data_IF_613912173421
#
_entry.id   IF_613912173421
#
_cell.length_a   1.000
_cell.length_b   1.000
_cell.length_c   1.000
_cell.angle_alpha   90.00
_cell.angle_beta   90.00
_cell.angle_gamma   90.00
#
_symmetry.space_group_name_H-M   'P 1'
#
loop_
_entity.id
_entity.type
_entity.pdbx_description
1 polymer ?
#
# COMPACT_ATOMS: atom_id res chain seq x y z
N UNK A 1 4.31 6.89 -26.40
CA UNK A 1 4.30 6.38 -24.89
C UNK A 1 2.66 6.71 -25.05
N UNK A 2 2.23 5.66 -24.52
CA UNK A 2 1.05 5.96 -23.42
C UNK A 2 1.15 6.72 -23.22
N UNK A 3 -0.24 7.35 -22.36
CA UNK A 3 -0.25 8.41 -20.99
C UNK A 3 0.18 7.30 -19.44
N UNK A 4 0.04 6.38 -19.48
CA UNK A 4 0.18 5.33 -18.20
C UNK A 4 1.77 5.52 -18.24
N UNK A 5 2.50 5.24 -19.23
CA UNK A 5 3.86 5.00 -19.17
C UNK A 5 4.50 6.16 -18.97
N UNK A 6 4.07 7.72 -18.98
CA UNK A 6 5.16 8.64 -18.31
C UNK A 6 4.37 8.90 -17.54
N UNK A 7 3.35 8.32 -16.57
CA UNK A 7 3.46 8.24 -15.39
C UNK A 7 4.34 7.61 -14.52
N UNK A 8 4.22 6.13 -14.87
CA UNK A 8 5.57 5.05 -14.28
C UNK A 8 6.95 5.29 -13.96
N UNK A 9 7.45 6.79 -15.39
CA UNK A 9 8.48 6.68 -15.37
C UNK A 9 8.60 7.86 -14.57
N UNK A 10 7.73 8.76 -14.20
CA UNK A 10 7.63 9.90 -13.30
C UNK A 10 8.17 9.56 -11.88
N UNK A 11 7.28 8.53 -11.80
CA UNK A 11 7.40 7.88 -10.27
C UNK A 11 8.45 6.94 -9.95
N UNK A 12 9.16 6.46 -11.06
CA UNK A 12 10.68 5.90 -10.77
C UNK A 12 11.82 7.08 -10.69
N UNK A 13 11.55 8.18 -11.03
CA UNK A 13 12.32 9.24 -11.06
C UNK A 13 12.14 9.75 -9.45
N UNK A 14 11.09 9.93 -9.15
CA UNK A 14 10.80 10.64 -7.62
C UNK A 14 11.58 9.07 -6.81
N UNK A 15 11.22 8.07 -7.05
CA UNK A 15 11.93 6.76 -6.42
C UNK A 15 13.11 7.25 -6.30
N UNK A 16 13.75 7.12 -7.26
CA UNK A 16 15.79 7.38 -7.47
C UNK A 16 16.02 8.25 -6.73
N UNK A 17 15.02 9.33 -6.71
CA UNK A 17 15.99 10.67 -5.61
C UNK A 17 15.93 10.44 -4.71
N UNK A 18 15.01 9.36 -4.56
CA UNK A 18 14.85 9.13 -2.93
C UNK A 18 15.75 7.84 -2.07
N UNK A 19 16.59 7.31 -2.91
CA UNK A 19 16.50 6.08 -2.49
C UNK A 19 18.43 6.77 -2.33
N UNK A 20 19.41 5.67 -1.78
CA UNK A 20 20.43 5.91 -0.88
C UNK A 20 21.71 6.04 -1.97
N UNK A 21 22.70 6.36 -1.95
CA UNK A 21 23.82 6.80 -2.61
C UNK A 21 24.14 4.83 -3.24
N UNK A 22 23.92 4.53 -4.67
CA UNK A 22 24.49 2.91 -4.76
C UNK A 22 23.37 1.94 -4.82
N UNK A 23 21.91 2.97 -4.90
CA UNK A 23 21.07 1.81 -4.82
C UNK A 23 20.18 2.75 -6.28
N UNK A 24 19.30 1.78 -6.91
CA UNK A 24 18.96 2.49 -8.03
C UNK A 24 17.76 1.28 -8.92
N UNK A 25 16.51 2.17 -8.55
CA UNK A 25 15.69 1.31 -9.37
C UNK A 25 15.36 1.05 -10.58
N UNK A 26 14.55 0.18 -11.09
CA UNK A 26 14.48 -0.29 -12.58
C UNK A 26 13.24 -0.47 -12.79
N UNK A 27 12.53 -0.55 -14.26
CA UNK A 27 11.37 -0.79 -14.58
C UNK A 27 11.56 -2.59 -14.56
N UNK A 28 10.54 -3.30 -14.36
CA UNK A 28 9.81 -4.47 -14.76
C UNK A 28 9.30 -4.84 -15.62
N UNK A 29 8.68 -5.92 -16.70
CA UNK A 29 9.57 -6.78 -16.73
C UNK A 29 11.01 -6.09 -17.42
N UNK A 30 11.72 -7.15 -17.95
CA UNK A 30 12.58 -7.00 -19.00
C UNK A 30 12.33 -6.55 -20.37
N UNK A 31 12.87 -5.29 -21.01
CA UNK A 31 12.63 -4.62 -21.63
C UNK A 31 11.44 -3.73 -21.86
N UNK A 32 10.90 -3.38 -20.74
CA UNK A 32 10.22 -1.97 -20.28
C UNK A 32 11.61 -0.77 -20.22
N UNK A 33 10.92 0.06 -21.21
CA UNK A 33 12.11 1.21 -21.35
C UNK A 33 10.62 2.43 -21.77
N UNK A 34 11.32 3.86 -21.55
CA UNK A 34 10.40 4.75 -22.42
C UNK A 34 10.39 4.38 -23.39
N UNK A 35 8.73 4.54 -24.01
CA UNK A 35 8.58 4.40 -25.63
C UNK A 35 8.48 2.63 -26.17
N UNK A 36 9.07 2.28 -25.00
CA UNK A 36 9.16 0.44 -25.65
C UNK A 36 8.03 0.26 -25.95
N UNK A 37 7.92 -1.20 -27.01
CA UNK A 37 6.41 -1.92 -26.22
C UNK A 37 6.27 -2.57 -25.52
N UNK A 38 6.99 -2.45 -24.45
CA UNK A 38 6.60 -3.56 -23.55
C UNK A 38 6.30 -2.49 -22.19
N UNK A 39 5.09 -2.84 -21.52
CA UNK A 39 4.81 -1.70 -20.41
C UNK A 39 5.53 -1.93 -19.11
N UNK A 40 5.96 -1.06 -18.31
CA UNK A 40 6.36 -1.43 -17.25
C UNK A 40 5.12 -1.65 -16.32
N UNK A 41 5.80 -2.52 -15.04
CA UNK A 41 4.46 -3.04 -14.19
C UNK A 41 4.78 -3.04 -12.90
N UNK A 42 5.86 -2.90 -12.45
CA UNK A 42 6.71 -2.68 -11.40
C UNK A 42 8.09 -2.42 -11.04
N UNK A 43 8.78 -1.78 -10.22
CA UNK A 43 9.83 -1.63 -9.81
C UNK A 43 10.72 -2.64 -8.86
N UNK A 44 11.58 -2.89 -9.45
CA UNK A 44 12.66 -3.57 -8.28
C UNK A 44 14.18 -2.58 -8.50
N UNK A 45 14.74 -3.39 -7.70
CA UNK A 45 16.17 -3.29 -7.39
C UNK A 45 17.43 -3.52 -8.71
N UNK A 46 17.97 -2.14 -9.22
CA UNK A 46 19.00 -3.06 -10.11
C UNK A 46 20.09 -4.06 -9.66
N UNK A 47 20.51 -4.95 -10.16
CA UNK A 47 21.67 -5.66 -10.59
C UNK A 47 21.44 -6.73 -9.09
N UNK A 48 20.24 -6.90 -8.40
CA UNK A 48 20.06 -7.39 -7.32
C UNK A 48 18.96 -8.67 -7.24
N UNK A 49 18.97 -9.89 -6.53
CA UNK A 49 18.11 -11.10 -6.98
C UNK A 49 18.20 -11.20 -4.78
N UNK A 50 17.02 -11.44 -4.66
CA UNK A 50 16.90 -12.51 -3.66
C UNK A 50 16.20 -13.51 -2.99
N UNK A 51 17.26 -14.09 -1.70
CA UNK A 51 17.25 -15.39 -1.80
C UNK A 51 16.92 -15.55 -0.30
N UNK A 52 16.52 -17.04 -0.18
CA UNK A 52 16.49 -17.64 1.39
C UNK A 52 18.36 -17.79 2.13
N UNK A 53 18.40 -17.48 3.33
CA UNK A 53 19.85 -17.79 3.49
C UNK A 53 20.32 -18.54 3.61
N UNK A 54 19.62 -19.50 3.56
CA UNK A 54 19.83 -21.00 3.81
C UNK A 54 20.80 -21.87 2.57
N UNK A 55 20.09 -20.65 1.28
CA UNK A 55 20.07 -21.11 0.23
C UNK A 55 21.45 -19.96 -0.87
N UNK A 56 21.65 -19.01 0.25
CA UNK A 56 22.69 -18.28 -0.34
C UNK A 56 23.92 -18.45 -0.69
N UNK A 57 24.42 -19.47 -0.10
CA UNK A 57 25.88 -19.98 -0.78
C UNK A 57 26.02 -21.30 -1.98
N UNK A 58 24.48 -21.69 -2.38
CA UNK A 58 24.50 -22.48 -3.19
C UNK A 58 23.64 -21.70 -4.78
N UNK A 59 23.28 -20.50 -4.32
CA UNK A 59 22.45 -19.34 -4.93
C UNK A 59 23.30 -18.68 -6.11
N UNK A 60 24.81 -18.18 -4.96
CA UNK A 60 26.32 -17.54 -5.17
C UNK A 60 26.74 -18.72 -6.37
N UNK A 61 27.21 -19.79 -5.87
CA UNK A 61 27.62 -20.59 -6.72
C UNK A 61 26.82 -20.99 -8.42
N UNK A 62 25.58 -21.22 -8.35
CA UNK A 62 25.05 -21.22 -9.49
C UNK A 62 25.17 -19.79 -10.63
N UNK A 63 24.93 -18.98 -10.08
CA UNK A 63 25.09 -17.46 -10.39
C UNK A 63 26.78 -16.65 -10.89
N UNK A 64 27.28 -18.07 -9.91
CA UNK A 64 29.04 -17.83 -10.60
C UNK A 64 28.98 -18.81 -11.71
N UNK A 65 28.43 -19.69 -11.60
CA UNK A 65 28.72 -20.75 -12.96
C UNK A 65 28.07 -19.75 -14.37
N UNK A 66 26.83 -19.51 -14.08
CA UNK A 66 26.15 -18.81 -15.01
C UNK A 66 27.15 -17.31 -15.80
N UNK A 67 27.51 -17.00 -15.04
CA UNK A 67 28.66 -15.73 -15.01
C UNK A 67 30.24 -15.67 -14.65
N UNK A 68 31.15 -16.38 -15.39
CA UNK A 68 32.23 -16.62 -14.54
C UNK A 68 32.98 -15.36 -14.84
N UNK A 69 33.13 -14.71 -13.84
CA UNK A 69 34.29 -13.62 -13.88
C UNK A 69 34.06 -13.01 -11.70
N UNK A 70 35.31 -12.17 -11.63
CA UNK A 70 36.11 -11.67 -10.17
C UNK A 70 34.59 -10.94 -9.17
N UNK A 71 33.69 -10.40 -10.27
CA UNK A 71 32.38 -9.43 -9.71
C UNK A 71 31.84 -10.58 -10.04
N UNK A 72 31.11 -11.66 -10.62
CA UNK A 72 30.04 -12.34 -11.23
C UNK A 72 28.89 -12.25 -10.00
N UNK A 73 29.30 -12.40 -8.74
CA UNK A 73 28.80 -12.15 -7.32
C UNK A 73 29.05 -11.65 -6.23
N UNK A 74 28.58 -10.90 -5.40
CA UNK A 74 28.46 -10.35 -3.99
C UNK A 74 27.50 -10.59 -2.94
N UNK A 75 27.71 -11.30 -2.09
CA UNK A 75 26.39 -11.23 -1.27
C UNK A 75 26.53 -9.85 -0.32
N UNK A 76 25.61 -9.21 -0.28
CA UNK A 76 25.44 -8.11 0.50
C UNK A 76 24.65 -8.47 1.76
N UNK A 77 25.45 -7.33 2.92
CA UNK A 77 25.42 -8.09 4.12
C UNK A 77 24.18 -8.35 4.59
N UNK A 78 24.25 -9.46 4.94
CA UNK A 78 22.93 -9.84 5.86
C UNK A 78 22.07 -8.81 6.56
N UNK A 79 21.32 -8.19 6.35
CA UNK A 79 19.87 -7.58 7.26
C UNK A 79 19.33 -8.61 7.90
N UNK A 80 19.83 -8.89 9.22
CA UNK A 80 18.89 -10.50 9.93
C UNK A 80 17.82 -9.42 10.72
N UNK A 81 16.84 -10.17 10.25
CA UNK A 81 15.44 -9.69 11.05
C UNK A 81 14.98 -10.82 10.82
N UNK A 82 14.89 -11.17 12.46
CA UNK A 82 13.85 -12.13 13.17
C UNK A 82 13.98 -13.60 12.28
N UNK A 83 12.88 -14.76 11.89
CA UNK A 83 12.94 -15.81 12.29
C UNK A 83 13.42 -16.70 10.78
N UNK A 84 13.20 -15.64 9.92
CA UNK A 84 13.68 -16.15 8.45
C UNK A 84 14.29 -14.97 7.98
N UNK A 85 16.12 -15.52 7.32
CA UNK A 85 16.77 -14.44 7.18
C UNK A 85 17.03 -14.45 5.39
N UNK A 86 16.60 -13.40 4.97
CA UNK A 86 16.77 -12.65 3.53
C UNK A 86 18.17 -12.72 3.32
N UNK A 87 18.92 -12.74 2.04
CA UNK A 87 19.48 -12.38 1.53
C UNK A 87 19.89 -11.63 0.14
N UNK A 88 20.09 -10.42 -0.13
CA UNK A 88 20.11 -9.91 -1.59
C UNK A 88 21.73 -10.54 -1.72
N UNK A 89 21.50 -10.99 -3.14
CA UNK A 89 22.67 -11.11 -3.98
C UNK A 89 22.88 -10.38 -4.57
N UNK A 90 23.66 -9.27 -4.79
CA UNK A 90 24.31 -8.24 -6.18
C UNK A 90 24.87 -9.16 -7.07
N UNK A 91 24.22 -9.08 -8.50
CA UNK A 91 24.71 -9.88 -9.46
C UNK A 91 24.94 -8.93 -10.39
N UNK A 92 26.20 -9.27 -11.37
CA UNK A 92 26.70 -8.33 -12.40
C UNK A 92 26.05 -8.73 -13.56
N UNK A 93 24.82 -9.08 -13.82
CA UNK A 93 24.41 -9.59 -14.71
C UNK A 93 23.18 -8.66 -14.70
N UNK A 94 22.95 -8.20 -16.42
CA UNK A 94 21.68 -7.38 -17.07
C UNK A 94 20.46 -8.57 -16.89
N UNK A 95 20.34 -9.33 -17.29
CA UNK A 95 19.68 -10.23 -17.16
C UNK A 95 19.12 -11.43 -16.20
N UNK A 96 18.26 -10.36 -14.83
CA UNK A 96 18.18 -10.94 -13.29
C UNK A 96 17.03 -11.68 -13.74
N UNK A 97 16.09 -11.63 -14.38
CA UNK A 97 14.67 -12.43 -14.72
C UNK A 97 15.60 -14.12 -15.37
N UNK A 98 16.29 -14.01 -16.08
CA UNK A 98 17.33 -15.30 -15.98
C UNK A 98 17.98 -16.15 -15.43
N UNK A 99 18.43 -14.83 -14.54
CA UNK A 99 18.73 -15.66 -13.25
C UNK A 99 17.96 -16.30 -12.12
N UNK A 100 16.95 -15.41 -11.69
CA UNK A 100 15.71 -16.31 -11.02
C UNK A 100 15.42 -17.67 -11.65
N UNK A 101 15.14 -17.66 -13.06
CA UNK A 101 14.60 -18.57 -13.28
C UNK A 101 15.69 -20.04 -13.79
N UNK A 102 17.35 -19.46 -13.35
CA UNK A 102 18.02 -20.61 -13.24
C UNK A 102 17.91 -21.38 -12.00
N UNK A 103 17.81 -19.96 -11.09
CA UNK A 103 17.80 -20.46 -9.69
C UNK A 103 16.58 -21.52 -9.03
N UNK A 104 15.52 -20.81 -9.78
CA UNK A 104 14.11 -21.92 -9.72
C UNK A 104 14.61 -23.22 -10.23
N UNK A 105 15.56 -23.43 -11.21
CA UNK A 105 15.82 -24.82 -11.83
C UNK A 105 16.46 -25.66 -10.68
N UNK A 106 16.66 -24.95 -10.19
CA UNK A 106 17.65 -25.53 -9.45
C UNK A 106 17.39 -26.12 -7.73
N UNK A 107 15.63 -25.27 -7.75
CA UNK A 107 15.10 -25.57 -6.65
C UNK A 107 15.73 -24.89 -5.39
N UNK A 108 16.03 -23.06 -5.67
CA UNK A 108 16.44 -22.32 -4.70
C UNK A 108 15.18 -21.59 -5.17
N UNK A 109 13.92 -20.74 -4.14
CA UNK A 109 13.32 -19.80 -3.75
C UNK A 109 14.55 -18.17 -4.26
N UNK A 110 14.34 -18.02 -4.97
CA UNK A 110 14.09 -16.60 -5.25
C UNK A 110 13.74 -15.86 -6.30
N UNK A 111 13.97 -14.38 -5.88
CA UNK A 111 13.03 -13.23 -6.77
C UNK A 111 13.60 -11.78 -6.87
N UNK A 112 13.04 -11.52 -8.05
CA UNK A 112 13.38 -10.00 -7.89
C UNK A 112 13.63 -9.19 -6.88
N UNK A 113 13.99 -8.28 -6.63
CA UNK A 113 14.02 -7.57 -5.05
C UNK A 113 12.96 -6.12 -5.64
N UNK A 114 12.11 -6.45 -4.96
CA UNK A 114 10.64 -5.40 -5.79
C UNK A 114 10.46 -4.52 -4.75
N UNK A 115 10.09 -3.26 -5.56
CA UNK A 115 9.50 -2.32 -4.29
C UNK A 115 8.43 -2.18 -4.14
N UNK A 116 7.85 -1.94 -3.10
CA UNK A 116 6.53 -1.86 -2.46
C UNK A 116 6.21 -0.65 -2.30
N UNK A 117 4.94 -0.30 -3.27
CA UNK A 117 4.43 1.68 -2.62
C UNK A 117 3.70 1.48 -2.14
N UNK A 118 3.20 2.77 -1.64
CA UNK A 118 1.90 3.22 -1.23
C UNK A 118 1.04 3.84 -2.37
N UNK A 119 1.37 4.24 -3.50
CA UNK A 119 0.93 4.67 -4.86
C UNK A 119 1.56 3.88 -5.71
N UNK A 120 1.01 2.44 -5.86
CA UNK A 120 0.67 1.74 -7.16
C UNK A 120 1.19 2.65 -8.50
N UNK A 121 1.24 2.34 -9.40
CA UNK A 121 1.72 2.70 -11.06
C UNK A 121 0.15 3.06 -11.35
N UNK A 122 -0.38 4.23 -10.30
CA UNK A 122 -1.61 4.61 -11.06
C UNK A 122 -2.43 5.02 -12.75
N UNK A 123 -3.27 4.75 -13.08
CA UNK A 123 -3.16 5.29 -14.17
C UNK A 123 -4.76 5.70 -14.26
N UNK A 124 -5.00 6.58 -13.35
CA UNK A 124 -6.19 7.25 -12.83
C UNK A 124 -5.39 8.92 -12.04
N UNK A 125 -6.28 10.04 -12.98
CA UNK A 125 -5.56 10.83 -12.15
C UNK A 125 -6.03 10.98 -10.39
N UNK A 126 -7.15 10.18 -10.31
CA UNK A 126 -7.71 10.34 -8.96
C UNK A 126 -6.98 9.74 -8.02
N UNK A 127 -5.03 9.71 -8.20
CA UNK A 127 -4.03 9.43 -7.32
C UNK A 127 -3.43 10.33 -6.41
N UNK A 128 -3.55 11.38 -6.93
CA UNK A 128 -3.26 13.24 -6.25
C UNK A 128 -4.50 13.16 -5.36
N UNK A 129 -4.32 13.78 -4.62
CA UNK A 129 -4.84 14.94 -3.64
C UNK A 129 -5.42 15.92 -4.12
N UNK A 130 -6.82 16.56 -3.93
CA UNK A 130 -7.26 17.37 -4.15
C UNK A 130 -7.63 18.43 -2.86
N UNK A 131 -7.47 19.59 -3.17
CA UNK A 131 -7.96 21.02 -1.85
C UNK A 131 -9.39 20.54 -1.41
N UNK A 132 -9.79 20.22 -0.42
CA UNK A 132 -11.52 19.83 -0.34
C UNK A 132 -11.62 21.33 1.10
N UNK A 133 -13.09 21.63 0.75
CA UNK A 133 -13.84 21.77 2.48
C UNK A 133 -14.82 21.34 3.19
N UNK A 134 -14.71 20.07 2.98
CA UNK A 134 -15.49 19.34 3.48
C UNK A 134 -16.99 19.23 2.63
N UNK A 135 -18.12 18.62 3.17
CA UNK A 135 -17.79 17.72 4.35
C UNK A 135 -16.96 16.33 4.41
N UNK A 136 -16.94 15.68 5.49
CA UNK A 136 -15.97 14.33 5.67
C UNK A 136 -16.68 13.60 4.84
N UNK A 137 -16.07 12.23 4.08
CA UNK A 137 -16.18 11.42 3.31
C UNK A 137 -15.67 9.94 3.50
N UNK A 138 -16.11 9.32 4.54
CA UNK A 138 -17.40 8.84 5.11
C UNK A 138 -17.51 10.04 6.28
N UNK A 139 -18.66 10.06 6.48
CA UNK A 139 -19.09 10.73 7.43
C UNK A 139 -18.71 9.88 9.16
N UNK A 140 -18.37 10.99 10.10
CA UNK A 140 -18.58 10.46 11.47
C UNK A 140 -19.21 9.48 11.67
N UNK A 141 -18.93 8.35 12.06
CA UNK A 141 -20.17 7.34 12.23
C UNK A 141 -20.89 7.47 14.11
N UNK A 142 -21.05 6.48 14.68
CA UNK A 142 -21.36 6.19 16.23
C UNK A 142 -20.15 6.15 17.18
N UNK A 143 -19.96 7.10 18.31
CA UNK A 143 -18.51 7.04 19.10
C UNK A 143 -18.00 6.34 19.60
N UNK A 144 -19.08 4.68 19.24
CA UNK A 144 -18.47 4.13 20.78
C UNK A 144 -17.92 2.83 19.66
N UNK A 145 -17.81 2.87 18.32
CA UNK A 145 -17.88 2.09 17.60
C UNK A 145 -15.74 1.65 17.77
N UNK A 146 -15.51 0.60 17.38
CA UNK A 146 -14.20 0.06 17.62
C UNK A 146 -13.98 0.10 19.01
N UNK A 147 -14.00 0.63 20.23
CA UNK A 147 -13.91 0.54 21.41
C UNK A 147 -13.29 -1.02 21.88
N UNK A 148 -11.91 -0.78 22.45
CA UNK A 148 -11.23 -1.50 23.01
C UNK A 148 -10.61 -2.68 21.56
N UNK A 149 -10.37 -1.73 20.27
CA UNK A 149 -9.81 -2.57 18.72
C UNK A 149 -8.85 -2.22 19.18
N UNK A 150 -7.19 -2.40 18.91
CA UNK A 150 -6.35 -1.66 18.25
C UNK A 150 -5.91 -2.08 16.52
N UNK A 151 -5.96 -1.30 16.04
CA UNK A 151 -5.23 -1.24 14.93
C UNK A 151 -3.93 -0.30 14.22
N UNK A 152 -3.30 -1.12 13.74
CA UNK A 152 -1.92 -0.44 12.86
C UNK A 152 -1.94 -0.08 11.83
N UNK A 153 -1.74 1.33 11.44
CA UNK A 153 -1.56 1.66 10.09
C UNK A 153 0.09 1.70 9.58
N UNK A 154 0.17 0.77 8.65
CA UNK A 154 1.89 1.04 8.26
C UNK A 154 1.41 2.04 6.91
N UNK A 155 1.96 2.66 6.89
CA UNK A 155 1.51 3.51 5.92
C UNK A 155 2.78 4.82 5.93
N UNK A 156 3.26 5.74 5.24
CA UNK A 156 4.19 7.21 5.64
C UNK A 156 4.20 8.16 6.50
N UNK A 157 3.60 7.36 7.80
CA UNK A 157 3.15 8.31 9.16
C UNK A 157 2.33 9.24 8.94
N UNK A 158 2.76 10.03 10.06
CA UNK A 158 1.20 10.90 10.22
C UNK A 158 2.31 12.86 10.21
N UNK A 159 1.28 13.75 9.58
CA UNK A 159 1.60 14.99 9.47
C UNK A 159 1.51 15.64 10.84
N UNK A 160 2.36 16.37 10.71
CA UNK A 160 3.29 17.67 12.16
C UNK A 160 1.92 18.12 12.44
N UNK A 161 0.90 18.11 12.05
CA UNK A 161 -0.40 19.05 12.40
C UNK A 161 -1.71 17.92 12.54
N UNK A 162 -2.04 16.66 12.52
CA UNK A 162 -2.81 15.66 12.25
C UNK A 162 -3.73 16.35 13.60
N UNK A 163 -3.55 16.96 14.89
CA UNK A 163 -4.34 16.87 15.93
C UNK A 163 -4.71 18.20 15.42
N UNK A 164 -4.76 19.01 14.41
CA UNK A 164 -6.05 20.23 14.08
C UNK A 164 -6.80 19.66 14.05
N UNK A 165 -6.86 18.38 13.33
CA UNK A 165 -8.34 17.07 12.65
C UNK A 165 -8.66 16.84 14.68
N UNK A 166 -10.39 17.48 14.86
CA UNK A 166 -10.59 16.63 16.08
C UNK A 166 -10.85 15.27 16.26
N UNK A 167 -11.16 14.81 14.63
CA UNK A 167 -11.53 13.29 14.92
C UNK A 167 -10.50 12.49 14.89
N UNK A 168 -9.12 13.29 14.60
CA UNK A 168 -7.93 12.39 15.18
C UNK A 168 -6.94 12.72 16.64
N UNK A 169 -7.82 13.93 17.23
CA UNK A 169 -7.54 13.93 18.40
C UNK A 169 -8.63 13.44 19.56
N UNK A 170 -7.46 13.34 21.26
CA UNK A 170 -8.06 12.59 21.80
C UNK A 170 -9.54 13.44 22.01
N UNK A 171 -10.93 13.24 22.36
CA UNK A 171 -11.94 13.77 22.50
C UNK A 171 -12.04 14.08 23.98
N UNK A 172 -11.86 15.95 23.92
CA UNK A 172 -12.17 16.35 25.77
C UNK A 172 -13.72 15.99 25.66
N UNK A 173 -13.74 14.92 26.85
CA UNK A 173 -15.15 15.17 27.26
C UNK A 173 -15.83 13.59 27.13
N UNK A 174 -15.33 12.83 26.37
CA UNK A 174 -15.46 11.14 26.57
C UNK A 174 -14.44 10.30 27.05
N UNK A 175 -14.59 9.92 28.25
CA UNK A 175 -13.86 8.86 28.61
C UNK A 175 -13.82 7.79 27.75
N UNK A 176 -12.47 7.79 27.01
CA UNK A 176 -11.65 6.18 26.22
C UNK A 176 -11.95 6.57 24.64
N UNK A 177 -11.88 8.02 24.73
CA UNK A 177 -11.68 7.93 22.74
C UNK A 177 -9.98 8.09 22.69
N UNK A 178 -9.15 7.56 22.70
CA UNK A 178 -7.67 7.60 22.15
C UNK A 178 -7.40 8.51 21.21
N UNK A 179 -6.37 9.11 21.15
CA UNK A 179 -5.94 10.02 20.17
C UNK A 179 -5.39 9.32 19.50
N UNK A 180 -5.53 9.26 18.27
CA UNK A 180 -4.29 8.39 16.82
C UNK A 180 -3.10 8.80 17.17
N UNK A 181 -2.30 8.01 17.64
CA UNK A 181 -0.73 7.76 17.59
C UNK A 181 0.00 7.48 16.37
N UNK A 182 1.25 7.75 16.68
CA UNK A 182 2.44 7.21 15.89
C UNK A 182 3.74 8.11 15.21
N UNK A 183 4.36 7.58 14.42
CA UNK A 183 5.39 7.84 13.70
C UNK A 183 5.01 9.61 13.10
N UNK A 184 5.14 10.56 13.60
CA UNK A 184 5.03 11.94 12.85
C UNK A 184 6.33 12.65 12.40
N UNK A 185 5.79 13.03 11.08
CA UNK A 185 7.02 13.70 10.44
C UNK A 185 6.90 14.89 10.67
N UNK A 186 8.71 15.87 10.82
CA UNK A 186 8.86 16.49 10.81
C UNK A 186 8.26 17.65 10.07
N UNK A 187 7.89 19.13 10.67
CA UNK A 187 7.77 19.55 9.49
C UNK A 187 8.35 20.19 8.32
N UNK A 188 9.74 19.91 8.33
CA UNK A 188 10.44 19.82 7.44
C UNK A 188 10.71 19.15 6.47
N UNK A 189 10.55 17.86 7.15
CA UNK A 189 10.63 16.79 6.25
C UNK A 189 9.43 16.75 4.89
N UNK A 190 8.25 17.57 5.70
CA UNK A 190 6.90 17.29 4.85
C UNK A 190 6.91 17.94 3.37
N UNK A 191 7.95 18.97 3.47
CA UNK A 191 8.33 19.96 2.42
C UNK A 191 9.74 19.51 1.56
N UNK A 192 9.58 19.87 0.14
CA UNK A 192 10.31 20.22 -0.47
C UNK A 192 11.22 21.47 -0.34
N UNK A 193 12.68 21.44 -1.22
CA UNK A 193 13.26 22.55 -0.90
C UNK A 193 12.19 23.91 -1.29
N UNK A 194 11.66 24.28 -2.37
CA UNK A 194 10.83 25.19 -2.87
C UNK A 194 9.78 25.42 -1.80
N UNK A 195 9.31 24.72 -0.81
CA UNK A 195 8.30 24.79 0.05
C UNK A 195 6.79 23.93 0.31
N UNK A 196 7.03 23.15 -1.30
CA UNK A 196 6.35 22.43 -1.48
C UNK A 196 5.90 21.15 -0.90
N UNK A 197 4.49 20.94 -0.57
CA UNK A 197 4.51 19.64 -0.01
C UNK A 197 4.97 17.88 -0.78
N UNK A 198 5.81 17.38 -0.35
CA UNK A 198 5.96 15.97 -0.98
C UNK A 198 5.31 15.52 -1.88
N UNK A 199 5.70 14.74 -2.24
CA UNK A 199 4.46 13.36 -3.16
C UNK A 199 4.50 12.22 -1.53
N UNK A 200 3.24 11.88 -1.48
CA UNK A 200 2.62 10.77 -0.39
C UNK A 200 2.59 11.66 1.02
N UNK A 201 3.00 12.55 0.92
CA UNK A 201 3.21 13.35 2.31
C UNK A 201 1.20 13.14 2.63
N UNK A 202 0.82 13.12 3.85
CA UNK A 202 -0.41 13.04 4.21
C UNK A 202 -1.41 11.48 3.84
N UNK A 203 -0.62 10.64 3.28
CA UNK A 203 -1.31 9.50 2.55
C UNK A 203 -1.43 8.63 3.97
N UNK A 204 -0.58 8.12 4.95
CA UNK A 204 -1.19 7.72 6.52
C UNK A 204 -1.80 8.38 7.12
N UNK A 205 -2.36 9.76 6.99
CA UNK A 205 -2.93 10.54 8.16
C UNK A 205 -3.97 10.39 7.54
N UNK A 206 -4.47 10.61 6.15
CA UNK A 206 -5.68 10.59 5.60
C UNK A 206 -6.38 9.20 5.69
N UNK A 207 -5.65 8.30 5.46
CA UNK A 207 -6.03 6.79 6.12
C UNK A 207 -6.49 6.51 7.80
N UNK A 208 -5.70 7.14 8.56
CA UNK A 208 -6.32 7.02 9.88
C UNK A 208 -7.80 8.05 10.02
N UNK A 209 -7.91 8.84 9.36
CA UNK A 209 -8.88 10.30 9.45
C UNK A 209 -9.76 8.93 8.80
N UNK A 210 -9.85 8.38 8.11
CA UNK A 210 -11.22 7.73 7.12
C UNK A 210 -11.38 6.28 8.14
N UNK A 211 -10.40 5.83 8.67
CA UNK A 211 -10.83 4.99 9.79
C UNK A 211 -11.45 5.29 11.21
N UNK A 212 -11.09 6.58 11.54
CA UNK A 212 -11.38 7.31 13.12
C UNK A 212 -12.94 7.45 12.34
N UNK A 213 -12.76 7.89 11.10
CA UNK A 213 -14.92 8.37 10.50
C UNK A 213 -15.78 7.15 10.70
N UNK A 214 -15.06 5.57 10.42
CA UNK A 214 -15.58 4.33 10.27
C UNK A 214 -15.68 3.70 12.14
N UNK A 215 -14.68 3.92 13.17
CA UNK A 215 -14.26 3.50 13.63
C UNK A 215 -13.56 4.74 15.14
N UNK A 216 -14.46 5.52 15.82
CA UNK A 216 -13.95 6.64 16.30
C UNK A 216 -13.28 6.15 17.32
N UNK A 217 -14.02 4.87 18.05
CA UNK A 217 -13.43 4.48 19.33
C UNK A 217 -12.11 3.84 19.18
N UNK A 218 -11.61 3.00 18.00
CA UNK A 218 -10.20 2.75 17.52
C UNK A 218 -9.18 3.11 18.12
N UNK A 219 -8.24 2.45 18.99
CA UNK A 219 -6.89 2.84 19.25
C UNK A 219 -6.06 2.17 17.98
N UNK A 220 -5.86 3.74 17.16
CA UNK A 220 -4.82 3.58 15.74
C UNK A 220 -3.47 4.11 15.94
N UNK A 221 -2.62 3.42 15.47
CA UNK A 221 -1.24 3.76 15.46
C UNK A 221 -1.00 3.88 14.18
N UNK A 222 -0.48 4.83 13.57
CA UNK A 222 0.08 4.89 12.41
C UNK A 222 1.76 4.33 12.38
N UNK A 223 2.33 3.94 11.57
CA UNK A 223 3.67 3.79 11.23
C UNK A 223 4.31 3.93 10.41
N UNK A 224 5.47 4.98 10.47
CA UNK A 224 6.09 5.40 8.62
C UNK A 224 6.82 3.75 8.32
N UNK A 225 6.27 3.37 7.32
CA UNK A 225 7.03 1.76 6.85
C UNK A 225 7.61 2.19 5.80
N UNK A 226 7.81 3.40 4.90
CA UNK A 226 7.59 3.43 3.69
C UNK A 226 8.75 4.73 3.39
N UNK A 227 10.31 4.34 3.83
CA UNK A 227 10.77 5.62 3.87
C UNK A 227 11.56 6.31 2.56
N UNK A 228 11.33 5.63 1.11
CA UNK A 228 11.49 5.93 -0.07
C UNK A 228 10.63 6.71 -0.65
N UNK A 229 10.13 7.75 -0.64
CA UNK A 229 8.90 8.68 -1.06
C UNK A 229 8.13 7.74 -1.33
N UNK A 230 7.11 7.43 -0.08
CA UNK A 230 5.76 6.37 -0.46
C UNK A 230 6.65 5.21 -0.87
N UNK A 231 7.53 4.55 -0.23
CA UNK A 231 7.94 3.23 -1.32
C UNK A 231 9.27 2.54 -0.33
N UNK A 232 9.32 1.39 -0.35
CA UNK A 232 10.76 0.37 0.11
C UNK A 232 10.63 -1.02 -0.61
N UNK A 233 11.43 -1.43 0.06
CA UNK A 233 11.91 -2.79 -0.83
C UNK A 233 11.31 -3.79 -0.09
N UNK A 234 10.82 -5.43 -0.76
CA UNK A 234 10.16 -6.07 -0.34
C UNK A 234 10.83 -6.48 1.27
N UNK A 235 11.90 -6.80 1.06
CA UNK A 235 12.74 -7.72 2.39
C UNK A 235 13.03 -6.20 3.92
N UNK A 236 12.93 -5.40 3.00
CA UNK A 236 13.71 -4.31 4.13
C UNK A 236 11.80 -4.02 4.42
N UNK A 237 10.58 -3.65 3.92
CA UNK A 237 9.57 -3.77 4.49
C UNK A 237 9.21 -5.08 5.05
N UNK A 238 9.20 -5.98 5.00
CA UNK A 238 8.38 -7.98 5.62
C UNK A 238 9.47 -7.45 7.14
N UNK A 239 11.08 -6.76 7.34
CA UNK A 239 11.66 -6.71 8.35
C UNK A 239 10.86 -5.80 9.24
N UNK A 240 10.80 -4.89 8.88
CA UNK A 240 9.72 -3.90 9.44
C UNK A 240 9.02 -3.90 10.09
N UNK A 241 7.80 -4.40 9.27
CA UNK A 241 6.50 -5.15 9.69
C UNK A 241 6.65 -5.93 10.83
N UNK A 242 7.51 -7.50 10.86
CA UNK A 242 7.72 -8.02 12.05
C UNK A 242 8.43 -6.90 13.37
N UNK A 243 9.31 -6.49 12.90
CA UNK A 243 9.93 -5.35 14.46
C UNK A 243 9.16 -4.71 14.46
N UNK A 244 8.07 -4.06 14.45
CA UNK A 244 6.94 -2.72 14.56
C UNK A 244 6.20 -3.77 15.49
N UNK A 245 5.75 -4.86 14.77
CA UNK A 245 4.72 -5.87 15.83
C UNK A 245 4.85 -6.17 16.58
N UNK A 246 6.08 -7.06 16.88
CA UNK A 246 7.36 -7.36 17.89
C UNK A 246 7.67 -6.11 19.22
N UNK A 247 7.98 -5.11 18.55
CA UNK A 247 7.64 -3.73 19.55
C UNK A 247 6.96 -3.85 20.43
N UNK A 248 5.93 -3.20 19.48
CA UNK A 248 4.93 -2.46 20.07
C UNK A 248 3.91 -3.98 20.62
N UNK A 249 3.31 -4.87 19.88
CA UNK A 249 2.28 -5.80 20.14
C UNK A 249 1.74 -5.93 19.35
N UNK A 250 1.63 -7.19 18.68
CA UNK A 250 0.86 -7.39 17.50
C UNK A 250 -0.99 -7.14 17.81
N UNK A 251 -1.83 -6.45 17.00
CA UNK A 251 -2.79 -5.29 17.07
C UNK A 251 -4.08 -6.51 16.63
N UNK A 252 -4.92 -6.47 16.77
CA UNK A 252 -6.37 -6.93 15.92
C UNK A 252 -6.40 -6.75 14.59
N UNK A 253 -6.20 -5.92 13.95
CA UNK A 253 -6.10 -5.26 12.79
C UNK A 253 -4.81 -5.12 12.27
N UNK A 254 -4.07 -5.22 11.38
CA UNK A 254 -2.87 -4.38 10.52
C UNK A 254 -3.50 -3.79 9.26
N UNK A 255 -3.69 -2.36 8.68
CA UNK A 255 -4.10 -2.05 7.86
C UNK A 255 -2.81 -1.68 6.94
N UNK A 256 -2.92 -2.09 5.59
CA UNK A 256 -1.70 -1.86 4.42
C UNK A 256 -2.19 -1.28 2.92
N UNK A 257 -1.96 -0.02 3.09
CA UNK A 257 -2.22 0.81 1.71
C UNK A 257 -1.42 0.54 1.03
N UNK A 258 -0.29 -0.37 0.44
CA UNK A 258 0.64 -0.65 0.21
C UNK A 258 0.84 -1.92 -1.23
N UNK A 259 1.24 -2.02 -1.89
CA UNK A 259 1.49 -3.23 -2.86
C UNK A 259 2.69 -2.70 -4.10
N UNK A 260 2.87 -4.10 -5.10
CA UNK A 260 3.61 -4.10 -6.10
C UNK A 260 2.99 -5.87 -7.12
N UNK A 261 2.82 -5.89 -8.25
CA UNK A 261 3.54 -6.74 -9.12
C UNK A 261 4.47 -7.62 -8.80
N UNK A 262 4.58 -8.70 -9.24
CA UNK A 262 6.13 -9.60 -9.23
C UNK A 262 6.18 -9.88 -10.67
N UNK A 263 7.37 -10.18 -10.97
CA UNK A 263 7.99 -10.51 -12.63
C UNK A 263 7.04 -11.87 -13.49
N UNK A 264 6.47 -12.48 -12.02
CA UNK A 264 5.94 -13.84 -12.62
C UNK A 264 4.27 -14.36 -12.24
N UNK A 265 3.78 -13.03 -11.45
CA UNK A 265 2.67 -13.06 -10.48
C UNK A 265 2.90 -13.86 -9.69
N UNK A 266 4.29 -14.23 -9.03
CA UNK A 266 4.40 -15.30 -7.59
C UNK A 266 4.16 -14.34 -6.29
N UNK A 267 4.09 -14.46 -5.63
CA UNK A 267 4.18 -14.45 -3.85
C UNK A 267 5.28 -13.30 -3.59
N UNK A 268 5.23 -12.43 -3.42
CA UNK A 268 6.18 -11.25 -2.65
C UNK A 268 7.05 -11.91 -1.85
N UNK A 269 8.36 -12.64 -2.10
CA UNK A 269 9.44 -13.67 -0.81
C UNK A 269 10.01 -12.85 0.29
N UNK A 270 9.76 -11.13 0.32
CA UNK A 270 10.23 -10.75 1.06
C UNK A 270 9.37 -10.78 2.66
N UNK A 271 7.89 -10.69 1.73
CA UNK A 271 6.79 -10.96 3.14
C UNK A 271 6.55 -12.12 3.39
N UNK A 272 6.71 -13.15 2.66
CA UNK A 272 6.67 -14.28 3.21
C UNK A 272 6.76 -14.88 4.50
N UNK A 273 7.65 -14.59 5.11
CA UNK A 273 8.10 -14.45 6.82
C UNK A 273 6.85 -13.88 7.57
N UNK A 274 6.68 -12.41 7.21
CA UNK A 274 5.52 -11.64 7.85
C UNK A 274 4.25 -12.46 7.63
N UNK A 275 4.09 -12.92 6.24
CA UNK A 275 2.28 -13.41 5.86
C UNK A 275 2.48 -15.12 7.08
N UNK A 276 3.98 -15.63 7.18
CA UNK A 276 3.55 -16.55 8.07
C UNK A 276 3.63 -16.64 9.73
N UNK A 277 4.25 -15.52 10.09
CA UNK A 277 3.76 -14.96 11.52
C UNK A 277 2.73 -14.24 12.03
N UNK A 278 2.22 -13.94 10.96
CA UNK A 278 0.96 -13.42 10.62
C UNK A 278 -0.19 -14.40 10.74
N UNK A 279 -0.28 -15.74 10.26
CA UNK A 279 -0.73 -17.11 10.25
C UNK A 279 -0.98 -17.46 11.81
N UNK A 280 0.58 -17.06 12.74
CA UNK A 280 0.73 -17.85 14.10
C UNK A 280 0.03 -16.94 14.68
N UNK A 281 -0.19 -15.74 14.64
CA UNK A 281 -1.56 -14.81 15.38
C UNK A 281 -2.51 -14.85 15.19
N UNK A 282 -3.53 -16.01 15.45
CA UNK A 282 -4.98 -16.02 15.06
C UNK A 282 -6.08 -14.38 15.61
N UNK A 283 -5.26 -13.69 16.61
CA UNK A 283 -5.94 -12.79 16.94
C UNK A 283 -5.90 -11.81 15.95
N UNK A 284 -5.25 -11.40 15.02
CA UNK A 284 -4.70 -10.44 14.19
C UNK A 284 -5.25 -10.98 12.84
N UNK A 285 -5.55 -9.87 12.02
CA UNK A 285 -6.00 -9.86 10.43
C UNK A 285 -5.38 -8.81 9.76
N UNK A 286 -4.83 -9.05 8.52
CA UNK A 286 -4.22 -8.47 7.65
C UNK A 286 -5.42 -7.81 6.75
N UNK A 287 -5.65 -6.22 6.51
CA UNK A 287 -6.84 -5.39 5.70
C UNK A 287 -5.39 -4.78 4.92
N UNK A 288 -5.73 -5.14 3.11
CA UNK A 288 -4.82 -4.45 2.01
C UNK A 288 -5.40 -4.38 1.24
N UNK A 289 -4.76 -3.09 0.73
CA UNK A 289 -5.41 -2.45 -0.71
C UNK A 289 -4.85 -3.16 -2.10
N UNK A 290 -5.98 -3.68 -2.55
CA UNK A 290 -5.71 -4.39 -3.68
C UNK A 290 -5.21 -3.73 -5.36
N UNK A 291 -4.73 -2.39 -5.18
CA UNK A 291 -4.21 -1.66 -5.90
C UNK A 291 -4.76 -0.95 -6.96
N UNK A 292 -4.28 -0.47 -7.52
CA UNK A 292 -4.86 1.03 -8.33
C UNK A 292 -4.63 0.70 -10.33
N UNK A 293 -4.26 -0.36 -10.72
CA UNK A 293 -4.44 0.01 -12.34
C UNK A 293 -5.07 -0.46 -12.89
N UNK A 294 -6.37 -1.23 -12.45
CA UNK A 294 -7.16 -1.50 -13.12
C UNK A 294 -7.37 -2.83 -13.29
N UNK A 295 -6.76 -3.60 -13.13
CA UNK A 295 -6.50 -5.11 -13.66
C UNK A 295 -6.71 -6.11 -13.14
N UNK A 296 -6.25 -7.28 -13.89
CA UNK A 296 -6.70 -9.02 -13.09
C UNK A 296 -5.72 -9.32 -12.36
N UNK A 297 -4.11 -9.12 -12.46
CA UNK A 297 -2.91 -9.48 -12.18
C UNK A 297 -2.54 -9.48 -10.73
N UNK A 298 -2.29 -10.13 -9.86
CA UNK A 298 -2.25 -10.27 -8.20
C UNK A 298 -1.27 -8.89 -7.88
N UNK A 299 -1.63 -8.55 -7.26
CA UNK A 299 -0.73 -7.38 -6.30
C UNK A 299 -0.65 -7.99 -4.99
N UNK A 300 0.31 -7.61 -4.44
CA UNK A 300 0.97 -8.38 -3.46
C UNK A 300 1.19 -7.39 -2.16
N UNK A 301 1.04 -7.48 -0.82
CA UNK A 301 0.36 -8.13 -0.41
C UNK A 301 -0.98 -8.81 -0.21
N UNK A 302 -1.65 -8.06 -1.02
CA UNK A 302 -3.33 -8.09 -0.85
C UNK A 302 -3.77 -9.62 -1.58
N UNK A 303 -2.84 -9.91 -2.89
CA UNK A 303 -2.99 -11.53 -3.04
C UNK A 303 -3.02 -12.87 -2.34
N UNK A 304 -2.38 -12.55 -1.49
CA UNK A 304 -2.20 -13.52 0.02
C UNK A 304 -3.46 -13.90 0.40
N UNK A 305 -4.46 -13.03 0.14
CA UNK A 305 -6.07 -13.48 0.17
C UNK A 305 -6.66 -14.90 -0.38
N UNK A 306 -5.57 -15.46 -1.23
CA UNK A 306 -6.40 -16.56 -1.85
C UNK A 306 -5.30 -17.16 -2.06
N UNK A 307 -4.12 -17.47 -1.78
CA UNK A 307 -2.98 -18.46 -1.17
C UNK A 307 -3.30 -18.65 0.34
N UNK A 308 -2.91 -20.50 -0.41
CA UNK A 308 -3.07 -21.28 1.12
C UNK A 308 -2.11 -21.19 2.17
N UNK A 309 -2.16 -20.09 2.92
CA UNK A 309 -1.06 -19.77 3.91
C UNK A 309 -1.99 -20.39 5.13
N UNK A 310 -1.03 -21.79 5.44
CA UNK A 310 -1.17 -22.47 6.11
C UNK A 310 -3.17 -22.94 6.31
N UNK A 311 -3.34 -24.13 6.33
CA UNK A 311 -5.18 -24.57 6.69
C UNK A 311 -6.27 -23.33 7.21
N UNK A 312 -6.16 -22.48 7.69
CA UNK A 312 -7.00 -21.26 8.18
C UNK A 312 -7.47 -20.03 7.62
N UNK A 313 -7.08 -20.25 5.94
CA UNK A 313 -7.41 -19.31 5.05
C UNK A 313 -7.92 -18.03 5.15
N UNK A 314 -7.82 -17.26 6.29
CA UNK A 314 -8.58 -16.11 6.74
C UNK A 314 -7.59 -15.38 7.39
N UNK A 315 -6.44 -14.65 6.79
CA UNK A 315 -5.53 -14.10 7.04
C UNK A 315 -5.11 -12.69 6.96
N UNK A 316 -5.66 -13.03 5.54
CA UNK A 316 -5.46 -11.83 4.74
C UNK A 316 -6.73 -11.03 4.04
N UNK A 317 -6.92 -9.82 4.00
CA UNK A 317 -8.34 -9.04 3.24
C UNK A 317 -8.14 -8.63 2.63
N UNK A 318 -8.34 -8.54 1.23
CA UNK A 318 -8.00 -8.31 -0.09
C UNK A 318 -9.03 -7.08 -0.34
N UNK A 319 -9.07 -5.87 -0.46
CA UNK A 319 -9.96 -4.44 -0.33
C UNK A 319 -9.83 -3.92 -1.72
N UNK A 320 -10.42 -3.76 -2.70
CA UNK A 320 -10.89 -3.09 -3.67
C UNK A 320 -11.75 -1.58 -3.55
N UNK A 321 -11.91 -1.01 -4.78
CA UNK A 321 -12.78 0.76 -4.44
C UNK A 321 -13.81 0.35 -5.04
N UNK A 322 -14.86 0.60 -4.31
CA UNK A 322 -16.21 1.09 -5.31
C UNK A 322 -15.87 2.41 -5.66
N UNK A 323 -16.63 2.99 -6.81
CA UNK A 323 -17.18 4.14 -7.23
C UNK A 323 -17.99 5.15 -6.16
N UNK A 324 -17.28 6.80 -6.39
CA UNK A 324 -18.28 7.60 -5.52
C UNK A 324 -19.79 7.38 -5.47
N UNK A 325 -20.28 7.01 -6.61
CA UNK A 325 -21.70 6.53 -6.55
C UNK A 325 -22.50 5.29 -6.53
N UNK A 326 -21.35 4.28 -5.71
CA UNK A 326 -21.86 2.85 -5.21
C UNK A 326 -22.27 2.25 -6.28
N UNK A 327 -22.26 2.64 -7.27
CA UNK A 327 -23.02 1.98 -8.80
C UNK A 327 -22.05 0.33 -9.26
N UNK A 328 -21.00 0.83 -8.76
CA UNK A 328 -19.86 -0.62 -9.65
C UNK A 328 -18.65 -0.05 -8.86
N UNK A 329 -17.69 -1.02 -9.47
CA UNK A 329 -15.90 -0.78 -9.45
C UNK A 329 -15.61 0.47 -9.39
N UNK A 330 -14.69 1.47 -9.13
CA UNK A 330 -13.89 1.96 -9.46
C UNK A 330 -12.80 1.79 -10.65
N UNK A 331 -12.89 2.32 -11.83
CA UNK A 331 -11.84 2.21 -13.09
C UNK A 331 -10.60 2.17 -12.56
N UNK A 332 -9.98 2.29 -11.63
CA UNK A 332 -8.63 2.48 -11.29
C UNK A 332 -8.38 0.80 -10.22
N UNK A 333 -9.81 0.51 -9.61
CA UNK A 333 -9.32 -0.57 -8.77
C UNK A 333 -8.64 -1.83 -9.47
N UNK A 334 -7.78 -2.28 -8.96
CA UNK A 334 -7.55 -3.86 -9.60
C UNK A 334 -8.45 -4.33 -9.49
N UNK A 335 -8.49 -5.83 -9.50
CA UNK A 335 -10.24 -6.48 -9.75
C UNK A 335 -9.68 -8.59 -10.23
N UNK A 336 -10.44 -8.79 -9.80
CA UNK A 336 -10.34 -10.65 -9.85
C UNK A 336 -10.68 -11.48 -8.69
N UNK A 337 -10.73 -12.78 -8.44
CA UNK A 337 -11.19 -13.73 -7.52
C UNK A 337 -10.11 -13.59 -6.50
N UNK A 338 -9.25 -12.99 -6.24
CA UNK A 338 -8.30 -12.61 -5.08
C UNK A 338 -8.68 -11.62 -4.46
N UNK A 339 -9.56 -10.51 -5.02
CA UNK A 339 -9.99 -8.95 -4.12
C UNK A 339 -11.29 -9.81 -3.55
N UNK A 340 -10.89 -9.56 -2.44
CA UNK A 340 -12.03 -10.40 -1.25
C UNK A 340 -13.94 -9.56 -1.28
N UNK A 341 -13.30 -8.35 -1.08
CA UNK A 341 -13.94 -7.27 -0.50
C UNK A 341 -13.95 -5.99 -1.59
N UNK A 342 -15.38 -5.38 -1.84
CA UNK A 342 -15.03 -3.94 -2.36
C UNK A 342 -15.64 -2.94 -1.40
N UNK A 343 -15.03 -1.50 -1.07
CA UNK A 343 -15.47 -0.73 -0.23
C UNK A 343 -15.49 1.05 -1.32
N UNK A 344 -15.92 2.05 -0.84
CA UNK A 344 -15.88 3.34 -0.86
C UNK A 344 -14.55 3.63 -1.42
N UNK A 345 -13.62 4.46 -2.49
CA UNK A 345 -12.45 4.33 -2.47
C UNK A 345 -12.51 5.51 -3.63
N UNK A 346 -13.32 6.03 -4.04
CA UNK A 346 -13.31 7.17 -5.05
C UNK A 346 -13.81 8.17 -4.45
N UNK A 347 -12.99 9.89 -4.57
CA UNK A 347 -13.24 11.06 -4.10
C UNK A 347 -13.65 10.73 -2.23
N UNK A 348 -12.89 10.62 -1.64
CA UNK A 348 -13.18 10.11 0.12
C UNK A 348 -12.59 11.88 0.29
N UNK A 349 -12.92 12.23 1.21
CA UNK A 349 -13.18 13.49 1.84
C UNK A 349 -12.20 13.19 3.19
N UNK A 350 -11.10 13.50 3.75
CA UNK A 350 -10.69 13.63 5.16
C UNK A 350 -9.40 14.17 5.72
N UNK A 351 -8.44 14.38 6.54
CA UNK A 351 -7.82 15.10 6.95
C UNK A 351 -6.31 15.18 6.02
N UNK A 352 -6.10 16.22 5.75
CA UNK A 352 -4.51 16.09 5.06
C UNK A 352 -3.79 17.59 5.69
N UNK A 353 -2.52 17.64 4.91
CA UNK A 353 -1.80 18.84 6.04
C UNK A 353 -2.06 20.11 5.24
N UNK A 354 -1.39 20.90 5.62
CA UNK A 354 -1.91 22.57 4.95
C UNK A 354 -0.29 22.96 4.33
N UNK A 355 -0.77 23.16 3.16
CA UNK A 355 0.72 23.90 2.25
C UNK A 355 0.18 24.28 0.85
N UNK A 356 1.12 24.53 0.25
CA UNK A 356 1.17 24.70 -1.47
C UNK A 356 1.72 23.28 -1.91
N UNK A 357 1.16 22.86 -2.76
CA UNK A 357 1.34 21.94 -3.48
C UNK A 357 1.36 21.69 -5.07
N UNK A 358 2.50 21.10 -5.67
CA UNK A 358 2.32 21.49 -7.56
C UNK A 358 2.15 19.93 -7.75
N UNK A 359 0.87 19.87 -8.71
CA UNK A 359 0.55 18.52 -9.07
C UNK A 359 1.60 18.59 -10.22
N UNK A 360 1.94 16.91 -10.39
CA UNK A 360 3.23 16.42 -11.28
C UNK A 360 2.93 15.76 -12.67
N UNK A 361 1.16 15.77 -12.64
CA UNK A 361 0.59 14.79 -13.76
C UNK A 361 -0.59 15.76 -14.62
N UNK A 362 -0.17 15.02 -15.96
CA UNK A 362 -1.15 15.91 -16.70
C UNK A 362 -2.50 15.17 -16.91
N UNK A 363 -2.94 16.06 -15.73
CA UNK A 363 -4.55 14.46 -15.62
C UNK A 363 -5.74 14.32 -16.74
N UNK A 364 -5.29 14.82 -17.72
CA UNK A 364 -6.09 14.48 -19.05
C UNK A 364 -6.04 13.76 -20.06
N UNK A 365 -4.86 13.49 -19.55
CA UNK A 365 -3.64 12.03 -20.92
C UNK A 365 -3.38 11.06 -20.27
N UNK A 366 -3.60 10.85 -18.80
CA UNK A 366 -2.63 9.71 -18.20
C UNK A 366 -4.10 8.93 -17.48
N UNK A 367 -5.51 9.26 -18.25
CA UNK A 367 -6.50 8.39 -17.88
C UNK A 367 -6.89 7.48 -18.99
N UNK A 368 -6.68 6.22 -18.63
CA UNK A 368 -6.78 5.38 -19.74
C UNK A 368 -8.22 4.91 -19.93
N UNK A 369 -9.20 5.40 -19.13
CA UNK A 369 -10.88 5.09 -19.01
C UNK A 369 -11.05 6.12 -19.43
N UNK A 370 -10.56 7.34 -20.18
CA UNK A 370 -11.07 8.69 -20.73
C UNK A 370 -12.38 8.36 -21.37
N UNK A 371 -12.51 6.89 -22.10
CA UNK A 371 -13.50 6.85 -23.31
C UNK A 371 -14.61 6.42 -22.31
N UNK A 372 -15.81 7.75 -22.55
CA UNK A 372 -17.18 7.33 -21.92
C UNK A 372 -17.72 6.92 -22.24
N UNK A 373 -17.74 5.50 -22.89
CA UNK A 373 -18.53 4.67 -23.37
C UNK A 373 -18.11 3.27 -22.23
N UNK A 374 -16.88 3.45 -21.79
CA UNK A 374 -16.79 2.30 -20.66
C UNK A 374 -16.82 2.91 -19.39
N UNK A 375 -17.00 4.27 -19.36
CA UNK A 375 -17.46 4.93 -17.80
C UNK A 375 -18.20 5.97 -17.85
N UNK A 376 -19.05 6.12 -18.35
CA UNK A 376 -20.11 7.35 -18.51
C UNK A 376 -20.16 7.53 -16.77
N UNK A 377 -19.98 9.18 -16.81
CA UNK A 377 -20.33 9.66 -15.43
C UNK A 377 -18.92 9.54 -14.46
N UNK A 378 -17.55 9.13 -15.18
CA UNK A 378 -16.20 8.95 -14.58
C UNK A 378 -16.51 11.08 -14.39
N UNK A 379 -15.78 10.91 -12.61
CA UNK A 379 -15.61 12.38 -11.92
C UNK A 379 -14.37 12.69 -11.57
N UNK A 380 -13.49 11.55 -12.04
CA UNK A 380 -12.16 11.49 -11.49
C UNK A 380 -11.21 12.42 -12.41
N UNK A 381 -12.02 13.34 -13.70
CA UNK A 381 -11.35 13.85 -14.14
C UNK A 381 -11.12 15.56 -13.57
N UNK A 382 -9.97 15.52 -13.29
CA UNK A 382 -9.70 16.72 -12.42
C UNK A 382 -9.19 17.77 -13.25
N UNK A 383 -9.76 19.20 -13.05
CA UNK A 383 -9.71 20.10 -13.98
C UNK A 383 -8.04 20.73 -13.79
N UNK A 384 -7.68 20.26 -12.73
CA UNK A 384 -6.23 20.52 -12.21
C UNK A 384 -4.93 19.88 -13.68
N UNK A 385 -4.05 20.44 -13.95
CA UNK A 385 -2.77 20.39 -14.70
C UNK A 385 -1.69 20.09 -14.25
N UNK A 386 -0.76 19.48 -15.22
CA UNK A 386 0.51 19.28 -14.64
C UNK A 386 1.20 20.99 -14.27
N UNK A 387 1.70 21.23 -13.14
CA UNK A 387 2.39 22.85 -12.94
C UNK A 387 1.28 23.19 -12.55
N UNK A 388 0.22 23.14 -12.52
CA UNK A 388 -0.44 23.55 -11.67
C UNK A 388 -0.41 23.41 -10.00
N UNK A 389 -0.60 24.81 -9.21
CA UNK A 389 -0.44 24.67 -7.81
C UNK A 389 -1.88 25.17 -7.38
N UNK A 390 -2.16 24.32 -5.75
CA UNK A 390 -2.96 24.26 -5.44
C UNK A 390 -2.63 24.41 -3.84
N UNK A 391 -3.45 24.97 -2.88
CA UNK A 391 -2.92 25.33 -1.45
C UNK A 391 -4.58 24.46 -0.43
N UNK A 392 -3.48 23.63 0.18
CA UNK A 392 -4.03 22.79 0.79
C UNK A 392 -4.55 23.53 2.53
N UNK A 393 -5.66 23.30 2.97
CA UNK A 393 -6.09 23.92 4.56
C UNK A 393 -6.53 22.92 5.38
N UNK A 394 -5.70 21.49 5.54
CA UNK A 394 -6.23 20.30 6.27
C UNK A 394 -7.44 19.52 6.01
N UNK A 395 -7.71 19.76 4.52
CA UNK A 395 -8.64 18.61 3.87
C UNK A 395 -8.28 18.26 2.32
N UNK A 396 -8.61 17.25 2.52
CA UNK A 396 -8.00 16.91 0.70
C UNK A 396 -9.24 15.33 0.48
N UNK A 397 -10.06 16.02 -0.93
CA UNK A 397 -10.48 14.60 -1.50
C UNK A 397 -9.39 13.80 -2.30
N UNK A 398 -9.35 12.40 -2.20
CA UNK A 398 -8.34 11.61 -2.57
C UNK A 398 -9.14 10.57 -3.01
N UNK A 399 -8.66 9.51 -3.81
CA UNK A 399 -8.82 8.62 -4.64
C UNK A 399 -8.11 7.38 -4.50
N UNK A 400 -8.20 6.37 -4.23
CA UNK A 400 -7.71 5.12 -4.18
C UNK A 400 -7.96 3.78 -3.47
N UNK A 401 -7.63 2.37 -3.55
CA UNK A 401 -7.85 0.82 -2.85
C UNK A 401 -7.21 1.60 -1.34
N UNK A 402 -6.02 2.09 -1.43
CA UNK A 402 -5.69 3.09 -0.17
C UNK A 402 -6.56 3.42 1.12
N UNK A 403 -8.09 3.96 0.57
CA UNK A 403 -8.77 4.82 1.36
C UNK A 403 -10.14 3.77 0.86
N UNK A 404 -9.82 2.81 0.74
CA UNK A 404 -10.94 1.81 0.56
C UNK A 404 -11.13 0.96 1.69
N UNK A 405 -9.57 0.46 2.22
CA UNK A 405 -8.85 -0.45 2.68
C UNK A 405 -9.11 0.22 4.20
N UNK A 406 -9.21 1.45 4.95
CA UNK A 406 -9.57 1.49 5.96
C UNK A 406 -10.60 1.88 6.57
N UNK A 407 -11.59 1.18 5.45
CA UNK A 407 -13.07 1.63 5.44
C UNK A 407 -13.35 0.22 6.21
N UNK A 408 -12.81 -0.67 5.17
CA UNK A 408 -13.08 -1.90 5.63
C UNK A 408 -12.35 -2.48 7.19
N UNK A 409 -11.54 -2.08 7.30
CA UNK A 409 -10.75 -1.84 8.59
C UNK A 409 -11.35 -1.63 10.13
N UNK A 410 -11.96 -0.44 9.75
CA UNK A 410 -12.91 0.27 10.23
C UNK A 410 -14.49 0.06 10.66
N UNK A 411 -15.01 -1.14 9.49
CA UNK A 411 -15.75 -1.66 9.52
C UNK A 411 -16.11 -3.28 10.45
N UNK A 412 -14.91 -3.79 10.09
CA UNK A 412 -13.74 -4.62 11.23
C UNK A 412 -14.20 -4.77 12.71
N UNK A 413 -13.63 -3.08 12.86
CA UNK A 413 -13.27 -2.94 14.09
C UNK A 413 -14.45 -2.50 15.01
N UNK A 414 -15.44 -1.91 14.32
CA UNK A 414 -16.85 -1.31 14.93
C UNK A 414 -17.71 -2.77 14.80
N UNK A 415 -17.40 -3.97 13.81
CA UNK A 415 -18.07 -5.12 14.49
C UNK A 415 -17.21 -5.67 15.32
N UNK A 416 -16.39 -5.91 15.18
CA UNK A 416 -15.34 -6.65 16.65
C UNK A 416 -15.94 -5.85 18.32
N UNK A 417 -16.08 -4.85 18.74
CA UNK A 417 -16.09 -3.56 19.70
C UNK A 417 -18.25 -4.47 20.27
N UNK A 418 -18.91 -4.49 18.70
CA UNK A 418 -20.33 -4.66 19.00
C UNK A 418 -20.71 -6.14 19.72
N UNK A 419 -19.93 -6.94 18.69
CA UNK A 419 -19.95 -8.61 18.94
C UNK A 419 -19.39 -9.32 20.14
N UNK A 420 -18.50 -8.08 20.09
CA UNK A 420 -16.86 -9.38 21.20
C UNK A 420 -16.39 -10.47 20.23
N UNK A 421 -15.90 -10.03 19.46
CA UNK A 421 -15.41 -11.24 18.24
C UNK A 421 -14.01 -10.76 17.96
N UNK A 422 -13.47 -11.67 17.62
CA UNK A 422 -12.31 -11.66 16.67
C UNK A 422 -12.03 -10.61 15.30
N UNK A 423 -10.48 -10.23 15.13
CA UNK A 423 -11.02 -9.58 13.80
C UNK A 423 -11.48 -10.61 12.71
N UNK A 424 -10.98 -11.63 12.49
CA UNK A 424 -11.07 -13.00 11.75
C UNK A 424 -12.54 -13.02 11.51
N UNK A 425 -13.05 -13.19 12.65
CA UNK A 425 -14.56 -13.90 13.09
C UNK A 425 -14.99 -12.58 12.64
N UNK A 426 -15.09 -11.31 13.18
CA UNK A 426 -15.69 -10.37 12.66
C UNK A 426 -15.71 -10.23 10.95
N UNK A 427 -14.25 -10.15 10.37
CA UNK A 427 -14.45 -10.09 8.89
C UNK A 427 -15.22 -11.01 8.26
N UNK A 428 -15.13 -12.41 8.44
CA UNK A 428 -16.01 -13.67 8.19
C UNK A 428 -17.54 -13.30 8.44
N UNK A 429 -18.22 -12.38 9.57
CA UNK A 429 -19.74 -12.60 9.45
C UNK A 429 -19.84 -10.97 8.68
N UNK A 430 -19.36 -10.42 8.15
CA UNK A 430 -19.12 -8.81 7.34
C UNK A 430 -19.34 -9.65 6.00
N UNK A 431 -18.25 -10.32 5.37
CA UNK A 431 -18.39 -11.03 3.86
C UNK A 431 -19.36 -11.49 4.23
N UNK A 432 -20.22 -12.79 5.19
CA UNK A 432 -21.56 -13.40 5.24
C UNK A 432 -22.74 -12.38 5.07
N UNK A 433 -22.47 -11.11 4.92
CA UNK A 433 -23.82 -10.38 4.96
C UNK A 433 -24.16 -9.93 6.66
N UNK A 434 -23.99 -11.06 7.59
CA UNK A 434 -24.55 -11.41 8.77
C UNK A 434 -25.01 -9.76 9.60
N UNK A 435 -24.14 -9.10 8.91
CA UNK A 435 -24.39 -7.65 9.44
C UNK A 435 -24.57 -6.27 8.28
N UNK A 436 -25.20 -5.71 8.15
CA UNK A 436 -25.94 -4.69 8.25
C UNK A 436 -25.20 -3.35 9.08
N UNK A 437 -23.69 -3.54 8.37
CA UNK A 437 -23.44 -1.39 9.51
C UNK A 437 -24.62 -0.57 8.70
N UNK A 438 -25.35 -0.48 9.39
CA UNK A 438 -26.68 0.72 8.54
C UNK A 438 -26.47 1.69 7.29
N UNK A 439 -24.97 2.33 7.73
CA UNK A 439 -24.70 3.49 7.18
C UNK A 439 -23.60 2.88 5.88
N UNK A 440 -23.42 2.13 5.56
CA UNK A 440 -22.05 1.49 5.18
C UNK A 440 -22.67 -0.01 4.36
N UNK A 441 -23.27 -0.53 4.92
CA UNK A 441 -23.80 -1.77 4.35
C UNK A 441 -24.33 -2.15 2.68
N UNK A 442 -24.44 -1.21 2.40
CA UNK A 442 -24.83 -0.84 0.66
C UNK A 442 -23.61 -0.36 -0.11
N UNK A 443 -22.79 -0.67 0.80
CA UNK A 443 -21.28 -0.30 -0.21
C UNK A 443 -20.31 -1.19 -0.31
N UNK A 444 -20.44 -2.32 0.13
CA UNK A 444 -19.63 -3.94 0.39
C UNK A 444 -19.73 -5.01 -0.61
N UNK A 445 -19.35 -4.79 -1.52
CA UNK A 445 -19.60 -6.06 -2.83
C UNK A 445 -18.16 -6.47 -3.45
#
# INVERSE_FOLDING_TARGET
>A
MTPSDTRFWEQLEILNAALPDGMRAVAGPEGAAPGSAVQPQFAHLEGHVLVREADAGRAAATVQRLQPGPEAVRVAGARSAGRGTLRRLAVGSRDLHRTVEHLAREDIASSLVHFVTVAGVNLCPGDEPVPSAGPLNPPLSGRDRGAGVSVAVLDTGLVHDYLDHQWLAASTGLPNIPKVDGDVTAPGDELDPDGLIKPYVGHGTFIAGVLRCVAPAADVRVYNAFPYAGAALEDELGHTLLRILDEHGWPDIVSLSAGTRTADASALLGLADFVDELAAHPGTLLVAAAGNDGETLPFWPAAFATEPVNASGDVVLSVGALREDGLGRACFSNHGDWVTVYAPGERLVNAFTSGPYLYGYPHRTTCRFADPAHYPGCTCMATLQEGDKATFTGLAAWSGTSFATPIVAGMIAARMSQEQVSSRTAAAQLLAGRLAVPDLSGFLR
#
